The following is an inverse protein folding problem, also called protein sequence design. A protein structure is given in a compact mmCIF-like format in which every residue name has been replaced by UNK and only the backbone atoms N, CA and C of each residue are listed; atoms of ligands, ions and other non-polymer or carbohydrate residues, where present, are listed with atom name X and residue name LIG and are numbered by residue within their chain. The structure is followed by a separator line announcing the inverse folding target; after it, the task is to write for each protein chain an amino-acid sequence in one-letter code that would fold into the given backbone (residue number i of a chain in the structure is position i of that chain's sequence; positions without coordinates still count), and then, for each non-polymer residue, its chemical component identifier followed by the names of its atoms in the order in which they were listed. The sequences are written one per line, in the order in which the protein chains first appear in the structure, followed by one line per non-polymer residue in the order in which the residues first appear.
data_IF_851874447211
#
_entry.id   IF_851874447211
#
_cell.length_a   1.000
_cell.length_b   1.000
_cell.length_c   1.000
_cell.angle_alpha   90.00
_cell.angle_beta   90.00
_cell.angle_gamma   90.00
#
_symmetry.space_group_name_H-M   'P 1'
#
loop_
_entity.id
_entity.type
_entity.pdbx_description
1 polymer ?
#
# COMPACT_ATOMS: atom_id res chain seq x y z
N UNK A 1 32.81 12.79 11.77
CA UNK A 1 31.87 13.69 11.03
C UNK A 1 31.58 15.13 11.98
N UNK A 2 31.64 15.63 11.06
CA UNK A 2 30.90 17.24 11.09
C UNK A 2 30.55 17.52 9.46
N UNK A 3 28.78 17.84 10.40
CA UNK A 3 28.24 17.47 8.70
C UNK A 3 27.56 20.01 9.40
N UNK A 4 27.02 20.43 8.83
CA UNK A 4 27.14 21.32 8.69
C UNK A 4 25.67 21.53 8.08
N UNK A 5 24.32 22.22 9.13
CA UNK A 5 23.00 21.87 9.05
C UNK A 5 22.47 23.29 8.62
N UNK A 6 21.27 23.69 7.49
CA UNK A 6 20.76 24.77 7.92
C UNK A 6 20.82 25.25 8.83
N UNK A 7 20.93 27.12 9.13
CA UNK A 7 19.98 27.19 10.58
C UNK A 7 18.90 27.08 11.27
N UNK A 8 18.11 26.91 10.32
CA UNK A 8 16.31 26.49 11.09
C UNK A 8 16.72 25.07 11.02
N UNK A 9 17.13 23.78 10.57
CA UNK A 9 17.50 22.81 10.86
C UNK A 9 18.36 22.80 12.79
N UNK A 10 19.34 23.55 12.57
CA UNK A 10 20.26 23.32 13.51
C UNK A 10 19.12 23.82 14.60
N UNK A 11 18.52 25.49 14.83
CA UNK A 11 17.84 25.78 15.83
C UNK A 11 16.47 24.71 16.27
N UNK A 12 16.04 23.97 15.32
CA UNK A 12 14.79 23.02 15.85
C UNK A 12 15.41 21.62 16.39
N UNK A 13 17.03 21.20 15.80
CA UNK A 13 17.25 20.13 16.53
C UNK A 13 17.74 20.64 18.32
N UNK A 14 18.24 21.87 18.59
CA UNK A 14 19.18 22.27 19.85
C UNK A 14 17.40 22.44 20.06
N UNK A 15 16.29 22.69 20.22
CA UNK A 15 15.06 22.62 20.91
C UNK A 15 14.90 21.16 21.13
N UNK A 16 14.76 19.73 20.20
CA UNK A 16 14.22 18.90 20.27
C UNK A 16 15.16 18.55 21.29
N UNK A 17 16.40 18.81 21.51
CA UNK A 17 17.45 17.88 22.18
C UNK A 17 17.04 18.53 23.61
N UNK A 18 16.68 19.86 23.96
CA UNK A 18 16.36 20.35 24.92
C UNK A 18 15.12 19.76 25.60
N UNK A 19 14.14 19.43 24.70
CA UNK A 19 12.98 18.78 24.94
C UNK A 19 13.01 17.03 25.57
N UNK A 20 13.59 16.47 24.86
CA UNK A 20 13.96 14.88 24.99
C UNK A 20 15.40 14.81 25.92
N UNK A 21 15.84 15.64 26.21
CA UNK A 21 16.87 15.42 27.27
C UNK A 21 17.76 14.72 26.53
N UNK A 22 17.97 14.65 24.80
CA UNK A 22 19.01 13.67 24.17
C UNK A 22 20.25 14.53 23.52
N UNK A 23 21.07 14.04 23.29
CA UNK A 23 21.75 14.63 22.30
C UNK A 23 21.60 14.60 21.05
N UNK A 24 22.38 16.26 20.15
CA UNK A 24 21.61 16.59 18.98
C UNK A 24 22.04 15.61 17.79
N UNK A 25 23.62 14.92 18.23
CA UNK A 25 24.22 13.78 17.62
C UNK A 25 23.21 12.32 17.69
N UNK A 26 22.51 12.52 18.75
CA UNK A 26 21.47 11.19 19.01
C UNK A 26 20.49 10.79 18.25
N UNK A 27 20.15 12.41 18.18
CA UNK A 27 18.80 13.01 17.22
C UNK A 27 19.15 12.67 15.67
N UNK A 28 20.04 13.57 15.43
CA UNK A 28 20.95 13.20 14.13
C UNK A 28 20.67 11.87 13.39
N UNK A 29 21.46 10.96 14.58
CA UNK A 29 21.89 9.73 13.71
C UNK A 29 20.62 8.84 13.52
N UNK A 30 19.48 8.91 14.38
CA UNK A 30 17.98 8.77 14.46
C UNK A 30 17.28 9.23 13.37
N UNK A 31 17.40 9.93 13.18
CA UNK A 31 16.36 11.09 11.94
C UNK A 31 17.14 10.40 10.29
N UNK A 32 18.46 10.24 11.05
CA UNK A 32 19.36 9.84 9.48
C UNK A 32 18.64 8.49 8.98
N UNK A 33 18.57 7.31 9.91
CA UNK A 33 18.60 6.02 10.12
C UNK A 33 16.91 5.75 9.82
N UNK A 34 15.97 6.49 10.17
CA UNK A 34 14.96 6.53 9.71
C UNK A 34 14.41 7.26 8.21
N UNK A 35 15.16 8.28 7.76
CA UNK A 35 15.07 8.98 6.64
C UNK A 35 15.70 8.19 5.60
N UNK A 36 16.55 6.59 5.80
CA UNK A 36 17.16 6.26 5.05
C UNK A 36 16.11 5.01 4.72
N UNK A 37 15.39 4.36 5.86
CA UNK A 37 14.52 3.26 5.95
C UNK A 37 13.94 3.11 5.01
N UNK A 38 13.38 4.98 5.02
CA UNK A 38 11.81 5.55 4.51
C UNK A 38 12.14 5.39 2.69
N UNK A 39 13.58 5.80 2.73
CA UNK A 39 13.99 6.03 1.16
C UNK A 39 13.94 4.92 0.64
N UNK A 40 13.90 3.63 1.51
CA UNK A 40 14.66 2.02 0.65
C UNK A 40 13.07 1.70 0.35
N UNK A 41 11.85 1.45 1.30
CA UNK A 41 10.67 1.52 0.97
C UNK A 41 9.89 2.41 -0.05
N UNK A 42 10.30 3.16 -0.21
CA UNK A 42 9.96 4.24 -1.64
C UNK A 42 10.44 3.79 -2.45
N UNK A 43 11.47 3.11 -2.52
CA UNK A 43 12.30 2.48 -3.58
C UNK A 43 12.06 1.34 -4.11
N UNK A 44 11.21 0.05 -3.50
CA UNK A 44 10.65 -1.19 -3.25
C UNK A 44 9.32 -0.50 -3.93
N UNK A 45 8.62 0.62 -3.07
CA UNK A 45 7.08 0.67 -3.69
C UNK A 45 7.29 1.29 -4.90
N UNK A 46 8.26 1.75 -5.51
CA UNK A 46 8.51 2.48 -7.02
C UNK A 46 8.75 0.96 -7.93
N UNK A 47 9.41 0.00 -7.64
CA UNK A 47 9.80 -0.97 -8.69
C UNK A 47 8.96 -1.66 -8.75
N UNK A 48 7.95 -1.90 -7.57
CA UNK A 48 6.54 -2.37 -7.25
C UNK A 48 5.67 -1.93 -9.05
N UNK A 49 5.36 -0.49 -8.76
CA UNK A 49 4.65 0.34 -9.41
C UNK A 49 4.99 0.20 -10.34
N UNK A 50 6.48 0.06 -11.04
CA UNK A 50 6.68 -0.19 -12.56
C UNK A 50 6.68 -1.27 -13.08
N UNK A 51 6.95 -2.46 -12.39
CA UNK A 51 6.45 -3.49 -13.03
C UNK A 51 5.11 -3.92 -13.21
N UNK A 52 3.84 -3.48 -11.90
CA UNK A 52 2.66 -3.32 -12.14
C UNK A 52 2.13 -2.31 -13.46
N UNK A 53 2.70 -0.96 -13.77
CA UNK A 53 2.63 -0.70 -14.72
C UNK A 53 2.65 -0.95 -16.30
N UNK A 54 3.75 -2.04 -16.02
CA UNK A 54 4.71 -2.64 -17.02
C UNK A 54 3.35 -4.38 -17.48
N UNK A 55 3.24 -4.87 -16.30
CA UNK A 55 1.84 -5.49 -16.57
C UNK A 55 0.66 -5.12 -17.08
N UNK A 56 0.14 -3.93 -16.56
CA UNK A 56 -1.00 -3.66 -17.22
C UNK A 56 -1.24 -2.59 -18.76
N UNK A 57 0.63 -2.43 -18.66
CA UNK A 57 0.05 -2.11 -20.69
C UNK A 57 0.46 -3.14 -20.97
N UNK A 58 0.48 -4.31 -20.99
CA UNK A 58 0.11 -5.55 -21.93
C UNK A 58 -1.24 -6.03 -21.88
N UNK A 59 -1.81 -5.86 -23.56
CA UNK A 59 -3.72 -5.76 -23.29
C UNK A 59 -3.63 -7.32 -23.60
N UNK A 60 -3.13 -8.52 -23.41
CA UNK A 60 -3.01 -9.89 -23.48
C UNK A 60 -2.90 -9.98 -22.09
N UNK A 61 -2.15 -9.78 -21.16
CA UNK A 61 -2.06 -10.03 -19.63
C UNK A 61 -3.55 -9.48 -18.99
N UNK A 62 -4.00 -8.21 -19.31
CA UNK A 62 -5.21 -7.43 -18.79
C UNK A 62 -6.58 -7.95 -19.15
N UNK A 63 -6.38 -9.20 -20.40
CA UNK A 63 -7.20 -9.75 -21.05
C UNK A 63 -7.59 -10.85 -20.90
N UNK A 64 -6.24 -11.74 -20.36
CA UNK A 64 -6.68 -12.70 -19.47
C UNK A 64 -7.36 -12.77 -18.00
N UNK A 65 -6.03 -11.76 -17.72
CA UNK A 65 -7.18 -11.80 -15.94
C UNK A 65 -8.12 -11.17 -16.12
N UNK A 66 -8.93 -10.45 -17.06
CA UNK A 66 -10.62 -9.83 -16.48
C UNK A 66 -11.12 -11.13 -16.78
N UNK A 67 -11.12 -12.31 -17.93
CA UNK A 67 -11.80 -12.96 -17.93
C UNK A 67 -11.49 -14.29 -16.86
N UNK A 68 -10.29 -14.37 -16.25
CA UNK A 68 -10.37 -15.50 -15.22
C UNK A 68 -10.92 -14.64 -13.41
N UNK A 69 -11.81 -13.56 -13.34
CA UNK A 69 -12.44 -12.52 -12.50
C UNK A 69 -13.58 -12.66 -13.23
N UNK A 70 -13.82 -12.52 -14.43
CA UNK A 70 -15.06 -13.22 -14.65
C UNK A 70 -15.48 -14.60 -14.33
N UNK A 71 -14.80 -15.58 -14.88
CA UNK A 71 -15.41 -16.91 -14.59
C UNK A 71 -15.29 -17.08 -12.51
N UNK A 72 -14.69 -16.83 -12.38
CA UNK A 72 -13.81 -16.52 -10.61
C UNK A 72 -15.68 -16.11 -10.26
N UNK A 73 -16.15 -15.04 -10.60
CA UNK A 73 -17.50 -14.22 -10.23
C UNK A 73 -18.29 -14.81 -10.49
N UNK A 74 -18.60 -15.52 -11.55
CA UNK A 74 -19.96 -16.68 -12.22
C UNK A 74 -19.40 -17.82 -11.49
N UNK A 75 -18.52 -18.45 -10.63
CA UNK A 75 -18.25 -19.93 -10.11
C UNK A 75 -19.09 -19.24 -8.44
N UNK A 76 -18.76 -18.38 -8.33
CA UNK A 76 -19.22 -17.52 -6.65
C UNK A 76 -21.01 -17.63 -6.88
N UNK A 77 -21.26 -16.73 -7.92
CA UNK A 77 -22.77 -16.49 -7.85
C UNK A 77 -23.19 -18.11 -8.13
N UNK A 78 -22.60 -18.83 -8.71
CA UNK A 78 -23.43 -19.96 -9.04
C UNK A 78 -23.41 -21.14 -7.99
N UNK A 79 -22.81 -20.46 -6.84
CA UNK A 79 -22.43 -21.03 -5.36
C UNK A 79 -23.72 -20.77 -4.45
N UNK A 80 -23.52 -19.35 -4.77
CA UNK A 80 -24.90 -18.84 -3.77
C UNK A 80 -26.09 -19.24 -4.32
N UNK A 81 -26.45 -19.01 -5.56
CA UNK A 81 -27.66 -19.56 -6.23
C UNK A 81 -27.76 -20.83 -5.83
N UNK A 82 -27.09 -21.59 -5.70
CA UNK A 82 -27.11 -23.07 -5.08
C UNK A 82 -27.53 -23.51 -3.86
N UNK A 83 -26.84 -22.70 -3.01
CA UNK A 83 -26.76 -22.28 -1.24
C UNK A 83 -28.39 -21.60 -1.01
N UNK A 84 -28.72 -20.85 -2.11
CA UNK A 84 -30.64 -20.12 -1.74
C UNK A 84 -31.50 -21.14 -2.03
N UNK A 85 -31.20 -21.69 -3.40
CA UNK A 85 -32.39 -22.99 -3.62
C UNK A 85 -32.24 -23.90 -2.52
N UNK A 86 -31.02 -24.33 -1.95
CA UNK A 86 -31.10 -25.42 -0.70
C UNK A 86 -31.70 -25.05 0.34
N UNK A 87 -32.24 -23.30 0.52
CA UNK A 87 -32.13 -23.00 1.95
C UNK A 87 -33.91 -22.95 1.10
N UNK A 88 -34.30 -23.11 0.29
CA UNK A 88 -36.42 -22.57 -0.20
C UNK A 88 -36.05 -21.64 -0.81
N UNK A 89 -35.20 -20.15 -0.84
CA UNK A 89 -35.37 -18.98 -1.27
C UNK A 89 -35.22 -19.61 -2.68
N UNK A 90 -36.09 -18.35 -3.20
CA UNK A 90 -36.25 -18.41 -4.85
C UNK A 90 -35.20 -16.89 -5.58
N UNK A 91 -33.81 -17.50 -5.70
CA UNK A 91 -33.05 -16.40 -6.18
C UNK A 91 -33.17 -15.39 -6.82
N UNK A 92 -34.86 -15.95 -8.05
CA UNK A 92 -35.06 -14.72 -9.10
C UNK A 92 -35.79 -13.86 -8.64
N UNK A 93 -36.59 -13.70 -7.21
CA UNK A 93 -37.34 -12.70 -6.69
C UNK A 93 -36.75 -11.93 -5.58
N UNK A 94 -36.79 -10.55 -6.24
CA UNK A 94 -35.75 -9.48 -6.06
C UNK A 94 -36.45 -8.68 -4.60
N UNK A 95 -35.97 -8.72 -3.95
CA UNK A 95 -36.13 -8.29 -2.73
C UNK A 95 -36.32 -6.59 -2.56
N UNK A 96 -35.94 -5.94 -3.49
CA UNK A 96 -36.11 -4.35 -3.85
C UNK A 96 -36.81 -3.80 -4.18
N UNK A 97 -38.00 -4.27 -4.70
CA UNK A 97 -39.36 -3.94 -5.56
C UNK A 97 -39.19 -2.46 -5.95
#
# INVERSE_FOLDING_TARGET
MSVRLPPCIEKGLDEEARVTERSGSELVREAVSESLAQNRRMRIVEEIRQAAKALYSDPEAVRKRTRTAEEGVKDWLESIEREQRAAGIDPGEKWWG
#
